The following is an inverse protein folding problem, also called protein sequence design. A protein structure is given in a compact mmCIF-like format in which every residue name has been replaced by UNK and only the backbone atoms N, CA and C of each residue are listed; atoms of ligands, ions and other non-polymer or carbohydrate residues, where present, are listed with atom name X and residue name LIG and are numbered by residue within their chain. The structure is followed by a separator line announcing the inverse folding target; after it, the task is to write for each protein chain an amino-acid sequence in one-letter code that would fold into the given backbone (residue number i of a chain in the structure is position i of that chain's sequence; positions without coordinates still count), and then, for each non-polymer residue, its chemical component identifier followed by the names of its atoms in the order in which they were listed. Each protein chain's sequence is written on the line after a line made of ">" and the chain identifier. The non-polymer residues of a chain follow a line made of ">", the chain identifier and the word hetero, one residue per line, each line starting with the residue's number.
data_IF_832175713239
#
_entry.id   IF_832175713239
#
_cell.length_a   1.000
_cell.length_b   1.000
_cell.length_c   1.000
_cell.angle_alpha   90.00
_cell.angle_beta   90.00
_cell.angle_gamma   90.00
#
_symmetry.space_group_name_H-M   'P 1'
#
loop_
_entity.id
_entity.type
_entity.pdbx_description
1 polymer ?
#
# COMPACT_ATOMS: atom_id res chain seq x y z
N UNK A 1 15.15 -45.74 3.17
CA UNK A 1 15.91 -44.27 3.07
C UNK A 1 14.51 -43.20 3.27
N UNK A 2 14.75 -42.93 4.63
CA UNK A 2 13.29 -41.92 4.69
C UNK A 2 13.46 -40.70 4.11
N UNK A 3 12.92 -40.60 3.45
CA UNK A 3 12.61 -38.76 2.89
C UNK A 3 13.30 -37.88 3.69
N UNK A 4 14.18 -36.69 4.13
CA UNK A 4 13.98 -36.00 5.38
C UNK A 4 12.70 -35.00 4.80
N UNK A 5 12.03 -34.96 5.73
CA UNK A 5 10.92 -34.57 5.84
C UNK A 5 11.46 -33.07 5.38
N UNK A 6 11.19 -32.20 4.31
CA UNK A 6 11.50 -30.88 4.28
C UNK A 6 11.19 -30.00 5.16
N UNK A 7 11.88 -29.83 6.28
CA UNK A 7 11.45 -28.82 7.13
C UNK A 7 10.51 -27.45 6.54
N UNK A 8 9.91 -27.50 7.92
CA UNK A 8 8.78 -26.06 7.14
C UNK A 8 9.28 -24.95 7.27
N UNK A 9 8.84 -23.74 6.76
CA UNK A 9 8.96 -22.49 6.71
C UNK A 9 9.41 -21.72 7.75
N UNK A 10 8.27 -22.31 8.88
CA UNK A 10 8.52 -21.55 10.22
C UNK A 10 9.63 -22.29 10.90
N UNK A 11 10.09 -23.25 10.85
CA UNK A 11 11.30 -23.87 11.90
C UNK A 11 12.73 -23.40 11.14
N UNK A 12 12.58 -22.45 10.08
CA UNK A 12 13.53 -21.96 9.74
C UNK A 12 13.77 -20.77 10.08
N UNK A 13 12.50 -20.24 10.44
CA UNK A 13 12.95 -18.64 11.14
C UNK A 13 13.27 -18.54 12.48
N UNK A 14 13.74 -16.82 12.52
CA UNK A 14 14.84 -17.21 14.15
C UNK A 14 13.67 -16.67 15.33
N UNK A 15 14.08 -17.00 16.30
CA UNK A 15 13.16 -16.83 17.60
C UNK A 15 13.22 -15.37 17.53
N UNK A 16 11.94 -14.75 17.97
CA UNK A 16 11.32 -13.71 18.31
C UNK A 16 10.45 -13.20 18.86
N UNK A 17 10.10 -12.22 19.74
CA UNK A 17 8.97 -11.64 20.60
C UNK A 17 7.97 -11.67 19.88
N UNK A 18 7.85 -11.29 18.59
CA UNK A 18 7.11 -11.16 17.94
C UNK A 18 5.92 -12.27 17.37
N UNK A 19 4.79 -11.89 16.63
CA UNK A 19 3.79 -12.89 16.42
C UNK A 19 4.09 -13.58 14.97
N UNK A 20 4.73 -14.81 15.11
CA UNK A 20 4.37 -15.28 13.72
C UNK A 20 3.08 -16.68 13.36
N UNK A 21 2.45 -16.34 12.36
CA UNK A 21 1.36 -17.46 12.35
C UNK A 21 1.68 -17.73 11.05
N UNK A 22 1.91 -18.97 11.05
CA UNK A 22 1.48 -20.25 9.47
C UNK A 22 0.03 -19.87 8.81
N UNK A 23 0.16 -19.57 7.84
CA UNK A 23 -1.07 -19.87 6.91
C UNK A 23 -1.83 -18.36 7.24
N UNK A 24 -1.22 -17.34 7.55
CA UNK A 24 -2.26 -16.03 8.05
C UNK A 24 -2.92 -15.94 6.86
N UNK A 25 -4.26 -15.27 7.25
CA UNK A 25 -5.46 -15.36 6.15
C UNK A 25 -5.44 -13.81 5.61
N UNK A 26 -4.52 -13.48 4.35
CA UNK A 26 -4.45 -12.42 3.76
C UNK A 26 -6.03 -11.81 3.39
N UNK A 27 -6.73 -11.94 3.42
CA UNK A 27 -7.73 -11.47 3.22
C UNK A 27 -8.62 -10.57 3.93
N UNK A 28 -8.12 -10.69 5.25
CA UNK A 28 -8.53 -9.93 6.46
C UNK A 28 -7.52 -8.53 6.74
N UNK A 29 -6.87 -8.65 5.95
CA UNK A 29 -5.72 -7.42 5.85
C UNK A 29 -5.42 -6.40 4.95
N UNK A 30 -6.38 -6.58 3.51
CA UNK A 30 -6.06 -6.10 2.54
C UNK A 30 -8.00 -5.52 2.12
N UNK A 31 -7.91 -4.63 1.50
CA UNK A 31 -8.80 -3.96 1.46
C UNK A 31 -9.98 -4.37 0.49
N UNK A 32 -9.38 -4.89 -0.65
CA UNK A 32 -10.40 -5.70 -1.92
C UNK A 32 -11.26 -7.25 -0.79
N UNK A 33 -10.47 -7.32 0.31
CA UNK A 33 -10.75 -8.52 1.47
C UNK A 33 -10.72 -9.93 0.41
N UNK A 34 -9.76 -10.10 -0.39
CA UNK A 34 -9.70 -11.12 -0.99
C UNK A 34 -8.26 -11.54 -1.12
N UNK A 35 -7.99 -12.81 -1.52
CA UNK A 35 -6.77 -13.56 -1.73
C UNK A 35 -6.59 -14.42 0.03
N UNK A 36 -5.32 -15.04 -1.07
CA UNK A 36 -5.66 -16.68 -0.08
C UNK A 36 -4.58 -16.35 0.91
N UNK A 37 -3.93 -17.49 1.72
CA UNK A 37 -2.99 -17.20 3.03
C UNK A 37 -1.49 -16.88 2.89
N UNK A 38 -0.75 -16.08 3.42
CA UNK A 38 0.19 -16.05 3.57
C UNK A 38 1.06 -17.42 4.09
N UNK A 39 2.36 -18.02 3.54
CA UNK A 39 2.54 -19.42 3.78
C UNK A 39 3.23 -19.03 5.21
N UNK A 40 3.70 -17.63 5.72
CA UNK A 40 3.97 -16.78 7.18
C UNK A 40 3.66 -15.57 7.01
N UNK A 41 2.73 -15.10 8.03
CA UNK A 41 2.41 -13.73 8.36
C UNK A 41 3.79 -13.63 9.73
N UNK A 42 4.39 -12.56 9.60
CA UNK A 42 5.09 -12.06 11.05
C UNK A 42 4.61 -10.38 11.18
N UNK A 43 4.72 -10.15 12.49
CA UNK A 43 4.19 -9.08 12.98
C UNK A 43 5.65 -8.83 14.01
N UNK A 44 5.98 -7.76 13.91
CA UNK A 44 6.95 -7.84 14.52
C UNK A 44 6.55 -7.11 15.90
N UNK A 45 7.06 -6.82 17.03
CA UNK A 45 6.51 -6.50 18.42
C UNK A 45 7.13 -5.03 18.39
N UNK A 46 8.68 -4.63 18.07
CA UNK A 46 9.36 -3.31 18.07
C UNK A 46 10.38 -3.76 17.03
N UNK A 47 10.88 -2.42 17.03
CA UNK A 47 12.49 -2.53 15.85
C UNK A 47 13.13 -3.51 16.42
N UNK A 48 13.96 -3.68 17.86
CA UNK A 48 14.83 -4.80 18.13
C UNK A 48 14.58 -6.08 17.47
N UNK A 49 13.31 -6.45 17.41
CA UNK A 49 12.38 -7.36 16.81
C UNK A 49 12.69 -7.68 15.71
N UNK A 50 12.40 -6.49 14.75
CA UNK A 50 12.24 -6.59 13.45
C UNK A 50 13.90 -6.79 13.46
N UNK A 51 14.25 -6.21 13.57
CA UNK A 51 16.17 -6.33 13.61
C UNK A 51 16.39 -7.64 13.99
N UNK A 52 16.17 -8.24 14.55
CA UNK A 52 16.57 -9.46 15.18
C UNK A 52 16.36 -10.69 14.03
N UNK A 53 14.85 -10.60 13.81
CA UNK A 53 13.76 -11.55 12.79
C UNK A 53 14.57 -11.17 11.29
N UNK A 54 15.20 -10.02 10.89
CA UNK A 54 15.97 -9.74 9.62
C UNK A 54 17.53 -10.42 9.42
N UNK A 55 17.91 -10.06 10.40
CA UNK A 55 19.13 -10.38 10.52
C UNK A 55 19.31 -12.33 10.36
N UNK A 56 18.54 -12.47 11.53
CA UNK A 56 18.22 -14.08 11.30
C UNK A 56 17.43 -15.16 10.30
N UNK A 57 16.53 -14.16 9.35
CA UNK A 57 16.11 -14.47 8.41
C UNK A 57 16.96 -15.13 7.62
N UNK A 58 16.82 -16.76 6.83
CA UNK A 58 17.77 -17.00 5.51
C UNK A 58 17.31 -16.23 4.16
N UNK A 59 18.93 -15.88 3.41
CA UNK A 59 18.53 -15.26 2.24
C UNK A 59 17.58 -15.85 1.02
N UNK A 60 17.52 -16.97 1.13
CA UNK A 60 16.53 -17.49 0.00
C UNK A 60 14.74 -17.46 0.73
N UNK A 61 14.45 -17.45 1.57
CA UNK A 61 13.46 -17.17 2.03
C UNK A 61 12.59 -15.61 1.75
N UNK A 62 11.74 -15.36 1.10
CA UNK A 62 11.22 -14.12 0.69
C UNK A 62 10.47 -13.64 1.38
N UNK A 63 10.74 -12.20 1.78
CA UNK A 63 9.76 -10.94 3.14
C UNK A 63 9.52 -10.33 1.87
N UNK A 64 8.08 -10.15 2.14
CA UNK A 64 6.81 -8.95 1.55
C UNK A 64 6.59 -7.91 2.49
N UNK A 65 6.81 -6.91 2.94
CA UNK A 65 6.33 -5.93 3.68
C UNK A 65 5.37 -5.61 2.77
N UNK A 66 3.88 -5.98 4.07
CA UNK A 66 2.93 -5.24 3.79
C UNK A 66 2.23 -4.08 4.70
N UNK A 67 1.44 -3.19 4.24
CA UNK A 67 0.35 -1.79 4.81
C UNK A 67 -0.50 -2.50 5.61
N UNK A 68 -1.83 -1.87 5.26
CA UNK A 68 -3.36 -2.10 4.97
C UNK A 68 -3.57 -2.49 3.84
N UNK A 69 -2.57 -2.53 2.92
CA UNK A 69 -3.71 -3.35 1.70
C UNK A 69 -3.92 -2.98 1.02
N UNK A 70 -4.36 -1.25 1.18
CA UNK A 70 -4.90 -0.17 -0.16
C UNK A 70 -4.17 -0.38 -1.21
N UNK A 71 -3.20 -0.94 -2.11
CA UNK A 71 -2.73 -1.00 -3.13
C UNK A 71 -2.41 -2.47 -3.48
N UNK A 72 -2.41 -3.52 -2.81
CA UNK A 72 -2.69 -5.06 -2.78
C UNK A 72 -3.60 -5.44 -3.68
N UNK A 73 -3.54 -6.34 -4.70
CA UNK A 73 -4.97 -7.45 -4.93
C UNK A 73 -3.88 -8.90 -5.02
N UNK A 74 -4.31 -9.51 -3.24
CA UNK A 74 -3.61 -10.96 -3.35
C UNK A 74 -4.46 -11.92 -3.74
N UNK A 75 -3.60 -13.02 -4.65
CA UNK A 75 -3.59 -13.74 -5.17
C UNK A 75 -4.33 -15.06 -4.60
N UNK A 76 -5.66 -15.73 -5.15
CA UNK A 76 -6.09 -16.79 -4.57
C UNK A 76 -5.26 -17.70 -3.79
N UNK A 77 -4.20 -18.19 -4.85
CA UNK A 77 -3.23 -19.40 -4.18
C UNK A 77 -2.31 -19.25 -3.07
N UNK A 78 -2.46 -17.68 -2.62
CA UNK A 78 -1.24 -17.06 -1.77
C UNK A 78 -0.51 -16.79 -2.11
N UNK A 79 0.57 -16.30 -0.21
CA UNK A 79 2.20 -15.26 -0.88
C UNK A 79 3.46 -16.66 -0.14
N UNK A 80 3.88 -16.48 -0.82
CA UNK A 80 5.53 -17.50 -0.44
C UNK A 80 5.80 -16.81 0.38
N UNK A 81 7.23 -17.49 1.29
CA UNK A 81 7.74 -16.89 2.07
C UNK A 81 7.11 -15.92 3.21
N UNK A 82 7.55 -15.33 3.90
CA UNK A 82 7.13 -14.59 4.77
C UNK A 82 6.65 -13.23 4.49
N UNK A 83 5.11 -13.05 4.76
CA UNK A 83 4.64 -11.59 5.05
C UNK A 83 4.65 -10.88 5.60
N UNK A 84 5.10 -9.71 5.63
CA UNK A 84 5.65 -9.12 7.17
C UNK A 84 4.52 -7.58 7.25
N UNK A 85 3.76 -7.58 8.11
CA UNK A 85 3.31 -6.47 8.95
C UNK A 85 3.41 -5.80 9.76
N UNK A 86 3.91 -4.20 9.87
CA UNK A 86 3.96 -3.59 10.78
C UNK A 86 2.69 -3.10 12.03
N UNK A 87 3.44 -3.63 12.97
CA UNK A 87 2.09 -3.24 14.34
C UNK A 87 2.15 -1.56 14.96
N UNK A 88 1.55 -1.56 15.75
CA UNK A 88 1.12 -0.37 16.83
C UNK A 88 2.42 0.31 17.05
N UNK A 89 3.27 -0.22 17.72
CA UNK A 89 4.92 0.66 17.73
C UNK A 89 5.92 0.96 16.67
N UNK A 90 5.25 0.90 15.64
CA UNK A 90 5.55 1.19 14.00
C UNK A 90 4.83 2.32 13.97
N UNK A 91 3.92 2.57 14.69
CA UNK A 91 2.31 3.71 14.33
C UNK A 91 2.80 5.19 14.85
N UNK A 92 3.42 5.42 15.98
CA UNK A 92 3.84 6.66 16.88
C UNK A 92 3.78 7.64 15.63
N UNK A 93 3.58 9.00 16.11
CA UNK A 93 3.59 10.11 15.22
C UNK A 93 3.74 11.25 16.50
N UNK A 94 4.65 12.02 15.92
CA UNK A 94 5.42 12.87 16.99
C UNK A 94 5.29 14.40 16.36
N UNK A 95 5.01 15.47 16.85
CA UNK A 95 5.69 16.77 16.45
C UNK A 95 6.22 17.43 17.29
N UNK A 96 7.83 17.97 16.25
CA UNK A 96 8.71 18.71 16.85
C UNK A 96 9.10 20.01 15.88
N UNK A 97 8.95 21.07 16.50
CA UNK A 97 8.70 22.31 15.99
C UNK A 97 7.70 22.33 14.66
N UNK A 98 7.87 22.58 14.00
CA UNK A 98 7.25 22.47 12.52
C UNK A 98 7.35 21.10 11.54
N UNK A 99 8.07 19.97 12.28
CA UNK A 99 8.29 18.74 11.49
C UNK A 99 7.19 17.93 12.00
N UNK A 100 6.63 16.97 11.34
CA UNK A 100 6.13 15.53 12.01
C UNK A 100 7.01 14.31 11.56
N UNK A 101 7.02 13.71 12.86
CA UNK A 101 7.71 12.33 12.72
C UNK A 101 6.56 10.90 12.57
N UNK A 102 6.70 10.07 11.93
CA UNK A 102 5.64 9.42 12.05
C UNK A 102 6.37 7.77 11.73
N UNK A 103 6.12 7.21 12.20
CA UNK A 103 6.41 5.40 12.09
C UNK A 103 5.72 5.52 10.64
N UNK A 104 6.05 4.17 10.09
CA UNK A 104 5.66 3.69 8.53
C UNK A 104 3.93 2.48 8.57
N UNK A 105 3.85 2.35 10.08
CA UNK A 105 2.22 2.07 10.49
C UNK A 105 1.27 3.11 10.33
N UNK A 106 1.56 4.34 11.04
CA UNK A 106 0.98 5.20 10.71
C UNK A 106 0.43 5.14 9.54
N UNK A 107 -0.60 5.74 9.95
CA UNK A 107 -1.79 5.99 8.72
C UNK A 107 -2.12 7.30 7.93
N UNK A 108 -1.95 7.16 7.05
CA UNK A 108 -1.86 8.92 5.98
C UNK A 108 -2.91 9.52 6.79
N UNK A 109 -4.08 9.46 6.70
CA UNK A 109 -5.14 9.83 7.21
C UNK A 109 -5.18 10.48 8.74
N UNK A 110 -4.05 9.67 9.92
CA UNK A 110 -3.88 10.20 10.73
C UNK A 110 -2.74 10.79 11.21
N UNK A 111 -1.65 10.78 9.97
CA UNK A 111 -0.57 12.01 10.21
C UNK A 111 -0.77 13.65 9.57
N UNK A 112 -1.78 13.76 8.86
CA UNK A 112 -2.72 14.61 8.29
C UNK A 112 -3.39 15.06 9.64
N UNK A 113 -4.23 14.64 10.27
CA UNK A 113 -5.04 14.83 11.28
C UNK A 113 -4.38 15.65 12.76
N UNK A 114 -3.02 14.84 12.90
CA UNK A 114 -2.27 15.43 14.09
C UNK A 114 -1.23 16.46 13.38
N UNK A 115 -0.84 16.41 11.95
CA UNK A 115 -0.11 18.41 11.65
C UNK A 115 -1.45 19.09 11.89
N UNK A 116 -2.53 18.54 11.60
CA UNK A 116 -4.22 19.52 11.30
C UNK A 116 -3.92 20.65 13.31
N UNK A 117 -3.99 19.25 13.71
CA UNK A 117 -4.19 19.56 15.09
C UNK A 117 -3.09 20.39 15.77
N UNK A 118 -2.06 20.25 15.40
CA UNK A 118 -0.94 21.28 15.76
C UNK A 118 -0.32 22.28 14.50
N UNK A 119 -1.73 22.48 14.05
CA UNK A 119 -1.55 24.15 13.54
C UNK A 119 -1.02 23.88 12.06
N UNK A 120 -0.33 22.74 11.69
CA UNK A 120 0.62 22.45 10.82
C UNK A 120 0.12 22.19 9.08
N UNK A 121 0.22 22.80 8.03
CA UNK A 121 0.11 22.50 6.58
C UNK A 121 0.77 22.23 6.13
N UNK A 122 0.71 21.65 4.59
CA UNK A 122 1.41 20.85 3.86
C UNK A 122 1.52 19.94 3.38
N UNK A 123 0.28 19.15 4.69
CA UNK A 123 0.01 17.46 4.96
C UNK A 123 -1.20 17.20 4.65
N UNK A 124 -2.06 18.06 4.16
CA UNK A 124 -3.51 18.13 4.06
C UNK A 124 -3.74 17.01 2.49
N UNK A 125 -3.21 16.80 2.07
CA UNK A 125 -3.28 15.23 1.10
C UNK A 125 -3.06 13.83 1.23
N UNK A 126 -2.11 14.08 2.59
CA UNK A 126 -2.36 12.46 3.54
C UNK A 126 -3.66 12.40 3.62
N UNK A 127 -4.59 12.64 3.97
CA UNK A 127 -6.19 13.07 4.47
C UNK A 127 -6.52 11.99 2.83
N UNK A 128 -6.10 12.19 1.68
CA UNK A 128 -6.92 11.23 0.91
C UNK A 128 -6.53 10.34 0.38
N UNK A 129 -5.22 9.85 0.95
CA UNK A 129 -4.55 8.78 0.51
C UNK A 129 -4.86 7.40 1.53
N UNK A 130 -5.34 6.43 1.38
CA UNK A 130 -5.87 5.55 1.25
C UNK A 130 -4.35 4.79 1.83
N UNK A 131 -3.98 4.49 2.85
CA UNK A 131 -2.55 3.85 2.81
C UNK A 131 -2.40 4.03 4.92
N UNK A 132 -0.61 3.66 4.66
CA UNK A 132 0.62 3.79 5.79
C UNK A 132 1.52 4.65 5.15
N UNK A 133 2.21 5.22 5.78
CA UNK A 133 3.59 5.70 5.61
C UNK A 133 4.18 5.45 4.81
N UNK A 134 4.59 4.17 5.45
CA UNK A 134 5.58 3.13 4.74
C UNK A 134 5.59 3.06 2.86
N UNK A 135 3.73 2.65 2.97
CA UNK A 135 3.46 2.51 1.70
C UNK A 135 3.28 3.50 0.88
N UNK A 136 2.87 4.98 1.47
CA UNK A 136 3.40 6.52 0.41
C UNK A 136 4.67 6.55 0.63
N UNK A 137 5.65 6.29 1.05
CA UNK A 137 7.24 6.36 0.65
C UNK A 137 7.61 5.38 -0.14
N UNK A 138 6.97 3.97 -0.21
CA UNK A 138 7.54 3.06 -1.17
C UNK A 138 6.64 3.81 -2.72
N UNK A 139 5.85 4.22 -2.36
CA UNK A 139 4.81 4.32 -3.83
C UNK A 139 5.55 5.89 -4.13
N UNK A 140 6.06 6.76 -3.49
CA UNK A 140 5.94 8.21 -3.83
C UNK A 140 4.17 8.70 -3.60
N UNK A 141 3.48 9.00 -2.57
CA UNK A 141 2.03 8.50 -2.87
C UNK A 141 2.11 10.12 -2.76
N UNK A 142 0.63 10.38 -3.70
CA UNK A 142 0.53 11.92 -4.06
C UNK A 142 -0.83 11.65 -4.24
N UNK A 143 -1.78 13.00 -4.26
CA UNK A 143 -3.26 13.47 -4.28
C UNK A 143 -2.92 15.19 -4.10
N UNK A 144 -4.41 15.46 -5.00
CA UNK A 144 -4.56 17.09 -5.02
C UNK A 144 -3.01 17.81 -5.18
N UNK A 145 -2.13 17.89 -6.20
CA UNK A 145 -0.93 18.27 -6.16
C UNK A 145 0.12 18.22 -5.83
N UNK A 146 0.46 17.45 -4.66
CA UNK A 146 1.57 17.29 -3.76
C UNK A 146 1.97 15.99 -3.47
N UNK A 147 3.04 15.71 -3.46
CA UNK A 147 3.51 14.30 -3.41
C UNK A 147 4.16 13.77 -2.35
N UNK A 148 4.68 12.54 -2.02
CA UNK A 148 5.61 12.42 -0.69
C UNK A 148 6.73 13.32 -0.48
N UNK A 149 7.44 13.00 -1.54
CA UNK A 149 8.56 13.58 -2.41
C UNK A 149 8.69 15.31 -1.64
N UNK A 150 7.69 15.84 -2.04
CA UNK A 150 7.46 17.20 -1.57
C UNK A 150 7.80 18.09 -0.15
N UNK A 151 7.68 16.77 0.92
CA UNK A 151 7.76 17.57 2.03
C UNK A 151 7.95 16.64 2.89
N UNK A 152 8.91 15.21 2.12
CA UNK A 152 9.98 14.47 2.77
C UNK A 152 11.16 14.96 3.79
N UNK A 153 11.44 14.86 4.58
CA UNK A 153 12.81 15.62 5.24
C UNK A 153 14.22 14.17 4.97
N UNK A 154 13.70 12.80 5.75
CA UNK A 154 14.17 11.96 5.35
C UNK A 154 13.63 10.69 6.11
N UNK A 155 13.58 9.50 5.43
CA UNK A 155 13.32 8.27 5.96
C UNK A 155 14.09 7.00 6.19
N UNK A 156 13.49 6.27 7.37
CA UNK A 156 14.51 5.42 8.12
C UNK A 156 13.82 4.07 7.68
N UNK A 157 14.94 2.62 7.05
CA UNK A 157 13.93 1.27 6.55
C UNK A 157 15.39 0.73 7.02
N UNK A 158 15.42 -0.48 7.27
CA UNK A 158 15.89 -1.61 7.98
C UNK A 158 16.41 -2.57 6.23
N UNK A 159 17.78 -3.20 6.14
CA UNK A 159 17.63 -3.89 4.96
C UNK A 159 17.33 -5.19 5.57
N UNK A 160 18.54 -6.52 4.53
CA UNK A 160 17.77 -7.29 5.15
C UNK A 160 19.00 -8.19 6.06
N UNK A 161 19.87 -7.53 6.29
CA UNK A 161 20.91 -7.91 7.67
C UNK A 161 20.63 -6.81 8.92
N UNK A 162 19.25 -6.61 8.85
CA UNK A 162 18.78 -5.88 10.05
C UNK A 162 19.08 -4.72 10.34
N UNK A 163 20.20 -4.32 9.43
CA UNK A 163 20.54 -2.45 10.09
C UNK A 163 19.61 -1.54 8.96
N UNK A 164 19.70 -0.46 10.09
CA UNK A 164 19.27 1.01 10.28
C UNK A 164 19.74 1.71 8.99
N UNK A 165 18.79 2.10 7.73
CA UNK A 165 19.49 3.25 7.52
C UNK A 165 18.78 4.54 7.26
N UNK A 166 19.25 5.37 7.33
CA UNK A 166 18.89 6.91 7.21
C UNK A 166 18.93 7.62 5.94
N UNK A 167 17.58 7.40 5.73
CA UNK A 167 17.76 8.03 4.00
C UNK A 167 17.05 9.49 3.89
N UNK A 168 18.18 10.63 2.68
CA UNK A 168 17.54 11.55 2.93
C UNK A 168 16.41 11.61 1.65
N UNK A 169 15.73 12.94 1.82
CA UNK A 169 14.80 12.86 -0.03
C UNK A 169 15.25 12.83 -1.20
N UNK A 170 16.31 12.32 -1.23
CA UNK A 170 17.19 12.75 -2.26
C UNK A 170 17.75 11.24 -2.49
N UNK A 171 18.50 10.16 -1.37
CA UNK A 171 18.78 8.97 -1.41
C UNK A 171 17.57 8.29 -2.28
N UNK A 172 15.81 8.74 -1.91
CA UNK A 172 14.77 8.24 -2.02
C UNK A 172 14.89 7.97 -4.08
N UNK A 173 15.10 8.59 -4.25
CA UNK A 173 15.04 8.56 -5.86
C UNK A 173 13.72 8.37 -6.65
N UNK A 174 13.21 9.61 -5.81
CA UNK A 174 11.74 9.46 -6.15
C UNK A 174 11.29 9.26 -7.55
N UNK A 175 10.05 9.11 -8.25
CA UNK A 175 9.60 9.42 -9.57
C UNK A 175 8.47 9.31 -9.26
N UNK A 176 7.43 8.92 -10.39
CA UNK A 176 5.78 9.01 -10.50
C UNK A 176 5.44 7.38 -9.70
N UNK A 177 4.75 7.49 -8.83
CA UNK A 177 4.64 6.11 -8.12
C UNK A 177 5.42 5.40 -7.86
N UNK A 178 6.69 5.68 -7.91
CA UNK A 178 7.88 5.08 -7.53
C UNK A 178 8.99 5.49 -6.23
N UNK A 179 10.15 4.64 -6.39
CA UNK A 179 11.15 5.31 -4.85
C UNK A 179 12.35 3.94 -5.75
N UNK A 180 13.09 4.96 -5.58
CA UNK A 180 14.62 4.01 -5.95
C UNK A 180 15.61 2.87 -4.81
N UNK A 181 15.20 2.79 -3.10
CA UNK A 181 14.80 2.23 -2.41
C UNK A 181 15.03 0.69 -2.63
N UNK A 182 15.94 -0.38 -2.71
CA UNK A 182 15.61 -1.21 -2.81
C UNK A 182 14.42 -1.63 -2.30
N UNK A 183 13.65 -3.21 -3.06
CA UNK A 183 12.65 -3.61 -2.73
C UNK A 183 12.70 -4.37 -1.61
N UNK A 184 13.70 -4.92 -1.06
CA UNK A 184 13.49 -5.75 -0.56
C UNK A 184 13.67 -4.97 1.55
N UNK A 185 14.28 -3.80 1.11
CA UNK A 185 13.86 -2.55 2.80
C UNK A 185 12.49 -2.35 3.02
N UNK A 186 12.54 -2.16 4.24
CA UNK A 186 11.03 -2.15 4.79
C UNK A 186 11.47 -0.97 5.54
N UNK A 187 10.57 -0.18 5.29
CA UNK A 187 10.63 1.19 5.61
C UNK A 187 9.88 1.14 7.55
N UNK A 188 10.54 1.95 8.49
CA UNK A 188 10.04 1.73 9.79
C UNK A 188 9.60 3.17 10.19
N UNK A 189 10.11 4.21 9.78
CA UNK A 189 9.36 5.91 10.01
C UNK A 189 10.73 6.96 9.17
N UNK A 190 9.67 8.01 9.20
CA UNK A 190 9.81 8.86 8.76
C UNK A 190 9.62 10.30 8.78
N UNK A 191 10.20 11.56 8.58
CA UNK A 191 10.20 12.98 8.98
C UNK A 191 9.78 13.69 7.94
N UNK A 192 8.60 14.34 7.63
CA UNK A 192 8.12 15.63 7.22
C UNK A 192 8.06 16.76 7.50
N UNK A 193 8.23 17.57 6.56
CA UNK A 193 8.33 19.08 6.91
C UNK A 193 7.04 19.50 6.66
N UNK A 194 6.43 20.37 7.52
CA UNK A 194 4.93 21.15 7.61
C UNK A 194 5.52 22.64 8.08
N UNK A 195 4.44 23.22 7.82
CA UNK A 195 4.55 25.26 8.13
C UNK A 195 3.67 25.12 9.20
N UNK A 196 3.87 25.99 9.74
CA UNK A 196 2.07 26.65 10.92
C UNK A 196 1.77 27.73 9.68
N UNK A 197 0.08 27.47 9.76
CA UNK A 197 -1.00 27.44 8.98
C UNK A 197 -2.35 27.95 9.73
N UNK A 198 -3.00 28.38 9.12
CA UNK A 198 -4.74 28.90 9.95
C UNK A 198 -5.21 27.88 9.86
N UNK A 199 -5.53 27.47 11.36
CA UNK A 199 -6.09 26.21 11.72
C UNK A 199 -7.54 25.57 10.93
N UNK A 200 -7.95 26.87 10.59
CA UNK A 200 -9.72 26.69 10.08
C UNK A 200 -9.31 26.44 8.49
N UNK A 201 -8.52 27.14 7.78
CA UNK A 201 -7.93 26.79 5.99
C UNK A 201 -7.47 25.40 6.00
N UNK A 202 -6.99 24.92 7.11
CA UNK A 202 -6.50 23.19 7.13
C UNK A 202 -7.70 22.26 7.44
N UNK A 203 -8.87 22.94 8.39
CA UNK A 203 -9.57 21.98 8.04
C UNK A 203 -10.25 22.20 7.07
N UNK A 204 -10.52 23.07 6.26
CA UNK A 204 -11.81 23.32 5.38
C UNK A 204 -10.73 22.71 4.47
N UNK A 205 -9.24 22.45 4.00
CA UNK A 205 -8.60 22.43 2.79
C UNK A 205 -8.48 20.60 3.03
N UNK A 206 -8.80 19.68 4.08
CA UNK A 206 -8.98 18.24 3.93
C UNK A 206 -10.39 18.15 4.30
N UNK A 207 -11.65 19.18 4.70
CA UNK A 207 -12.79 18.65 4.18
C UNK A 207 -13.26 18.71 2.89
N UNK A 208 -12.58 19.50 2.35
CA UNK A 208 -12.80 19.53 -0.08
C UNK A 208 -12.10 18.08 -0.36
N UNK A 209 -10.88 17.85 0.27
CA UNK A 209 -9.90 16.91 0.15
C UNK A 209 -11.17 15.40 0.30
N UNK A 210 -11.65 15.37 1.47
CA UNK A 210 -12.78 14.18 1.94
C UNK A 210 -14.05 14.02 0.83
N UNK A 211 -14.46 15.28 1.11
CA UNK A 211 -15.53 15.82 0.14
C UNK A 211 -15.61 15.04 -1.59
N UNK A 212 -14.52 15.53 -1.88
CA UNK A 212 -14.04 15.47 -3.09
C UNK A 212 -13.66 14.67 -3.68
N UNK A 213 -12.43 13.68 -2.95
CA UNK A 213 -13.09 12.01 -2.79
C UNK A 213 -14.08 11.16 -2.52
N UNK A 214 -15.15 11.41 -1.74
CA UNK A 214 -16.30 10.82 -1.55
C UNK A 214 -17.37 11.10 -2.38
N UNK A 215 -17.09 12.39 -3.02
CA UNK A 215 -18.01 12.42 -4.48
C UNK A 215 -17.73 11.79 -5.71
N UNK A 216 -15.84 11.54 -5.82
CA UNK A 216 -15.51 10.87 -7.04
C UNK A 216 -15.47 9.25 -6.87
N UNK A 217 -15.23 8.75 -5.60
CA UNK A 217 -14.46 7.73 -6.07
C UNK A 217 -15.56 6.70 -4.78
N UNK A 218 -15.19 5.39 -4.59
CA UNK A 218 -16.26 4.21 -3.98
C UNK A 218 -15.74 3.98 -3.11
N UNK A 219 -15.56 4.95 -1.78
CA UNK A 219 -15.03 4.93 -0.35
C UNK A 219 -15.12 4.14 0.55
N UNK A 220 -16.66 3.37 0.39
CA UNK A 220 -17.21 2.33 1.00
C UNK A 220 -17.51 1.02 0.40
N UNK A 221 -17.01 1.12 -0.43
CA UNK A 221 -16.88 -0.60 -0.99
C UNK A 221 -15.09 -1.00 -0.97
N UNK A 222 -15.48 -2.42 -1.24
CA UNK A 222 -14.16 -3.37 -0.95
C UNK A 222 -13.52 -2.99 -2.47
N UNK A 223 -12.38 -1.90 -2.15
CA UNK A 223 -11.97 -1.91 -3.29
C UNK A 223 -10.43 -1.46 -3.00
N UNK A 224 -9.52 -1.30 -3.77
CA UNK A 224 -8.31 -0.57 -3.58
C UNK A 224 -7.69 0.66 -4.11
N UNK A 225 -6.88 1.15 -4.44
CA UNK A 225 -6.58 2.47 -4.80
C UNK A 225 -6.74 2.52 -6.30
N UNK A 226 -6.65 3.34 -7.27
CA UNK A 226 -6.98 3.78 -8.85
C UNK A 226 -6.19 1.85 -9.12
N UNK A 227 -6.73 1.33 -10.41
CA UNK A 227 -6.55 0.13 -10.76
C UNK A 227 -5.05 0.16 -11.65
N UNK A 228 -5.62 1.13 -12.70
CA UNK A 228 -4.93 1.16 -13.60
C UNK A 228 -4.06 2.86 -13.59
N UNK A 229 -2.89 3.16 -13.97
CA UNK A 229 -1.76 4.05 -13.76
C UNK A 229 -2.79 4.90 -15.01
N UNK A 230 -2.93 6.24 -14.93
CA UNK A 230 -2.88 7.18 -16.44
C UNK A 230 -2.02 6.56 -17.34
N UNK A 231 -2.47 6.48 -18.52
CA UNK A 231 -1.76 6.43 -19.81
C UNK A 231 -1.30 7.92 -19.80
N UNK A 232 0.01 8.13 -21.45
CA UNK A 232 0.57 9.41 -21.50
C UNK A 232 -0.47 10.03 -22.09
N UNK A 233 -0.73 11.00 -21.98
CA UNK A 233 -1.96 12.81 -22.43
C UNK A 233 -3.37 12.39 -22.29
N UNK A 234 -3.49 11.25 -21.00
CA UNK A 234 -4.64 10.78 -20.51
C UNK A 234 -5.10 10.45 -19.20
N UNK A 235 -6.48 10.45 -18.79
CA UNK A 235 -6.96 9.84 -17.48
C UNK A 235 -7.40 8.27 -17.69
N UNK A 236 -7.08 7.23 -17.22
CA UNK A 236 -7.04 6.12 -17.24
C UNK A 236 -9.23 5.70 -16.95
N UNK A 237 -9.23 6.66 -16.26
CA UNK A 237 -10.77 6.04 -16.10
C UNK A 237 -11.57 6.70 -17.25
N UNK A 238 -11.17 7.77 -18.52
CA UNK A 238 -11.92 8.11 -19.66
C UNK A 238 -11.88 6.88 -20.33
N UNK A 239 -10.24 6.47 -20.52
CA UNK A 239 -10.53 5.74 -21.44
C UNK A 239 -11.39 4.42 -21.19
N UNK A 240 -11.31 4.06 -20.03
CA UNK A 240 -12.23 2.65 -19.45
C UNK A 240 -13.82 3.31 -19.65
N UNK A 241 -14.16 3.91 -19.57
CA UNK A 241 -15.65 4.21 -20.05
C UNK A 241 -15.83 4.35 -20.88
N UNK A 242 -15.01 5.05 -22.19
CA UNK A 242 -15.51 5.10 -23.16
C UNK A 242 -15.50 3.68 -23.85
N UNK A 243 -14.77 3.19 -23.12
CA UNK A 243 -14.80 1.54 -23.66
C UNK A 243 -15.69 0.85 -23.38
N UNK A 244 -16.93 1.44 -23.22
CA UNK A 244 -17.71 0.81 -22.02
C UNK A 244 -17.95 0.19 -21.10
N UNK A 245 -16.87 -0.23 -20.68
CA UNK A 245 -16.43 -0.71 -19.07
C UNK A 245 -17.46 -0.22 -17.66
N UNK A 246 -18.04 0.83 -17.44
CA UNK A 246 -18.46 1.29 -16.20
C UNK A 246 -20.10 0.31 -15.99
N UNK A 247 -19.77 -0.05 -14.81
CA UNK A 247 -20.02 -1.62 -14.20
C UNK A 247 -20.53 -2.43 -15.00
N UNK A 248 -19.47 -2.95 -15.79
CA UNK A 248 -19.35 -4.50 -16.13
C UNK A 248 -18.69 -5.43 -14.85
N UNK A 249 -19.19 -6.65 -15.13
CA UNK A 249 -18.75 -7.49 -13.97
C UNK A 249 -18.41 -8.84 -14.66
N UNK A 250 -17.49 -9.74 -13.33
CA UNK A 250 -16.91 -10.69 -14.02
C UNK A 250 -16.83 -11.65 -12.65
N UNK A 251 -17.68 -12.62 -12.48
CA UNK A 251 -17.94 -13.26 -11.36
C UNK A 251 -18.63 -12.13 -9.94
N UNK A 252 -17.93 -11.99 -8.43
CA UNK A 252 -18.25 -11.08 -7.89
C UNK A 252 -17.11 -9.75 -8.00
N UNK A 253 -16.80 -9.80 -9.29
CA UNK A 253 -16.05 -8.29 -9.07
C UNK A 253 -16.75 -7.37 -10.23
N UNK A 254 -16.86 -6.20 -9.94
CA UNK A 254 -17.23 -4.93 -10.62
C UNK A 254 -16.21 -3.64 -10.72
N UNK A 255 -16.37 -3.34 -12.26
CA UNK A 255 -16.04 -2.12 -12.39
C UNK A 255 -16.90 -1.15 -11.95
N UNK A 256 -16.64 0.02 -11.27
CA UNK A 256 -17.10 1.05 -9.94
C UNK A 256 -18.10 1.74 -10.85
N UNK A 257 -19.33 1.78 -10.77
CA UNK A 257 -20.50 2.47 -11.74
C UNK A 257 -19.87 4.48 -11.15
N UNK A 258 -19.38 4.20 -9.97
CA UNK A 258 -19.06 5.94 -9.57
C UNK A 258 -17.90 6.37 -10.04
N UNK A 259 -16.65 5.44 -10.24
CA UNK A 259 -15.27 5.71 -10.95
C UNK A 259 -14.67 4.42 -11.84
N UNK A 260 -14.52 3.93 -13.21
CA UNK A 260 -14.14 3.06 -13.64
C UNK A 260 -12.92 2.79 -13.62
N UNK A 261 -12.09 3.46 -12.87
CA UNK A 261 -10.59 3.06 -12.64
C UNK A 261 -10.70 2.42 -11.17
N UNK A 262 -11.62 2.16 -10.82
CA UNK A 262 -11.54 1.31 -9.82
C UNK A 262 -12.38 -0.23 -9.55
N UNK A 263 -11.86 -1.19 -8.98
CA UNK A 263 -12.28 -2.27 -9.65
C UNK A 263 -13.06 -2.74 -7.72
N UNK A 264 -14.35 -3.48 -7.71
CA UNK A 264 -15.05 -3.51 -6.97
C UNK A 264 -15.14 -5.11 -5.99
N UNK A 265 -15.02 -5.77 -5.19
CA UNK A 265 -15.55 -6.99 -4.84
C UNK A 265 -17.19 -6.76 -4.15
N UNK A 266 -18.09 -7.20 -4.89
CA UNK A 266 -19.26 -6.88 -4.26
C UNK A 266 -19.82 -7.53 -3.32
N UNK A 267 -19.15 -8.62 -3.03
CA UNK A 267 -19.73 -9.42 -1.69
C UNK A 267 -18.72 -10.91 -1.59
N UNK A 268 -18.40 -11.44 -2.62
CA UNK A 268 -18.51 -12.91 -2.87
C UNK A 268 -16.97 -12.68 -4.18
N UNK A 269 -16.35 -11.56 -4.61
CA UNK A 269 -14.93 -11.58 -5.56
C UNK A 269 -13.85 -12.97 -4.93
N UNK A 270 -13.83 -13.38 -6.11
CA UNK A 270 -12.17 -13.86 -5.78
C UNK A 270 -11.33 -12.94 -6.33
N UNK A 271 -9.60 -13.60 -6.49
CA UNK A 271 -8.66 -12.92 -6.32
C UNK A 271 -8.60 -12.79 -7.89
N UNK A 272 -9.11 -14.05 -8.58
CA UNK A 272 -9.02 -14.59 -9.59
C UNK A 272 -9.96 -13.53 -10.66
N UNK A 273 -11.60 -13.62 -10.08
CA UNK A 273 -12.21 -12.09 -10.70
C UNK A 273 -12.15 -11.15 -10.98
N UNK A 274 -11.23 -10.44 -10.00
CA UNK A 274 -10.86 -9.08 -9.93
C UNK A 274 -9.55 -9.17 -10.81
N UNK A 275 -8.51 -9.58 -11.43
CA UNK A 275 -7.60 -9.75 -11.62
C UNK A 275 -8.13 -10.17 -13.60
N UNK A 276 -9.25 -10.78 -13.77
CA UNK A 276 -10.06 -11.32 -15.15
C UNK A 276 -10.54 -9.98 -15.43
N UNK A 277 -11.56 -9.47 -14.46
CA UNK A 277 -12.01 -7.95 -15.06
C UNK A 277 -10.89 -7.17 -15.86
N UNK A 278 -10.15 -6.99 -14.27
CA UNK A 278 -9.19 -5.99 -15.13
C UNK A 278 -8.23 -6.10 -16.33
N UNK A 279 -8.14 -7.14 -16.40
CA UNK A 279 -7.56 -8.10 -18.02
C UNK A 279 -8.28 -7.80 -19.07
N UNK A 280 -9.90 -8.01 -19.10
CA UNK A 280 -10.98 -7.83 -19.89
C UNK A 280 -11.01 -5.87 -19.91
N UNK A 281 -11.04 -5.38 -19.15
CA UNK A 281 -10.76 -4.09 -19.05
C UNK A 281 -9.70 -3.25 -19.85
N UNK A 282 -8.72 -3.72 -19.68
CA UNK A 282 -7.25 -3.60 -20.50
C UNK A 282 -7.70 -3.89 -22.13
N UNK A 283 -8.03 -5.52 -22.31
CA UNK A 283 -8.46 -5.52 -23.70
C UNK A 283 -9.58 -4.76 -24.57
N UNK A 284 -10.54 -4.40 -23.76
CA UNK A 284 -11.57 -3.36 -24.23
C UNK A 284 -10.60 -2.21 -24.61
N UNK A 285 -10.05 -1.09 -23.50
CA UNK A 285 -8.91 0.04 -23.89
C UNK A 285 -8.15 -0.25 -25.29
N UNK A 286 -7.57 -1.45 -25.32
CA UNK A 286 -6.79 -1.54 -25.86
C UNK A 286 -7.42 -1.86 -27.60
N UNK A 287 -8.59 -2.75 -27.71
CA UNK A 287 -9.18 -2.63 -28.80
C UNK A 287 -9.71 -1.45 -29.29
N UNK A 288 -10.26 -0.98 -28.20
CA UNK A 288 -11.31 0.66 -28.98
C UNK A 288 -10.67 1.43 -29.22
N UNK A 289 -9.38 2.06 -28.62
CA UNK A 289 -8.42 3.20 -28.24
C UNK A 289 -7.51 2.71 -28.61
N UNK A 290 -6.37 1.45 -28.87
CA UNK A 290 -4.98 1.80 -28.97
C UNK A 290 -4.30 1.61 -27.92
N UNK A 291 -4.82 2.10 -26.49
CA UNK A 291 -4.37 2.47 -25.55
C UNK A 291 -3.81 1.40 -24.89
N UNK A 292 -2.11 0.99 -24.79
CA UNK A 292 -2.35 -0.40 -23.21
C UNK A 292 -2.27 0.23 -21.39
N UNK A 293 -3.30 0.06 -21.31
CA UNK A 293 -3.26 0.25 -19.62
C UNK A 293 -2.24 -0.67 -18.96
N UNK A 294 -1.77 -0.10 -17.83
CA UNK A 294 -0.92 -0.78 -17.41
C UNK A 294 -1.62 -0.52 -15.70
N UNK A 295 -1.28 -1.82 -14.66
CA UNK A 295 -1.70 -1.92 -13.69
C UNK A 295 -0.77 -0.93 -12.31
N UNK A 296 -1.77 -0.24 -11.77
CA UNK A 296 -0.86 0.42 -10.52
C UNK A 296 -1.26 -0.43 -9.15
N UNK A 297 -2.23 -1.00 -9.23
CA UNK A 297 -2.28 -2.06 -8.03
C UNK A 297 -0.93 -3.05 -8.20
N UNK A 298 -0.49 -3.98 -7.39
CA UNK A 298 0.30 -4.96 -7.14
C UNK A 298 -0.68 -5.99 -7.11
N UNK A 299 -0.18 -6.85 -7.80
CA UNK A 299 -0.46 -8.47 -7.59
C UNK A 299 0.79 -8.94 -7.29
N UNK A 300 -0.16 -9.97 -6.19
CA UNK A 300 0.94 -10.66 -5.52
C UNK A 300 0.47 -12.08 -5.26
N UNK A 301 1.31 -12.43 -4.99
CA UNK A 301 1.40 -14.08 -4.84
C UNK A 301 0.90 -15.12 -5.87
N UNK A 302 0.40 -16.32 -5.78
CA UNK A 302 0.27 -17.19 -6.83
C UNK A 302 -1.31 -17.65 -6.95
N UNK A 303 -1.54 -18.00 -8.53
CA UNK A 303 -2.57 -18.15 -8.78
C UNK A 303 -3.25 -19.49 -8.23
N UNK A 304 -4.13 -19.82 -7.84
CA UNK A 304 -4.92 -21.12 -6.90
C UNK A 304 -4.52 -21.96 -8.25
N UNK A 305 -4.28 -23.31 -7.50
CA UNK A 305 -3.60 -24.55 -8.55
C UNK A 305 -4.69 -25.17 -8.63
#
# INVERSE_FOLDING_TARGET
>A
MMAAATQSLIDRLPAVTGRITQGGALSKVTWFQVGGPAEVLFKPDDLADLQTFLAGTPTDIPIMPIGVGSNLLVRDGGVDGVVLRLGRDFAEIAVDGNDITAGAAALDANVAKVAANARLTGLEFLSGIPGTIGGALRMNAGAYGTETKDVLIWAEALDRTGALHRLTAADMQFDYRHCGVPADWIFVRARFRAEPGDPEAIKARMAEIQESRGASQPIRSRTGGSTFRNPPGGKAWQAIDAAGCRGMRVGGAQVSEQHCNFLINTGDASAADLEALGEEVRRRVKESQGIDLTWEIKRIGRAAG
#
